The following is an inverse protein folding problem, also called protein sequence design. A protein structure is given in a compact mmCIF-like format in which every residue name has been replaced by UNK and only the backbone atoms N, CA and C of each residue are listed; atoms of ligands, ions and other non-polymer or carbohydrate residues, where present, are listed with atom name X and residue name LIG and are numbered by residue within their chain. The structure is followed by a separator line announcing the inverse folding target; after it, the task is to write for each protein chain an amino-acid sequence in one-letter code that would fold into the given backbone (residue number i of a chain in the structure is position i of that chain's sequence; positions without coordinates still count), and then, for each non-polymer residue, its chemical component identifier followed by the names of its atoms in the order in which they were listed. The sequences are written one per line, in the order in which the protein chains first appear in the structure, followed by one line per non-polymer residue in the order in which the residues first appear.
data_IF_673803359925
#
_entry.id   IF_673803359925
#
_cell.length_a   1.000
_cell.length_b   1.000
_cell.length_c   1.000
_cell.angle_alpha   90.00
_cell.angle_beta   90.00
_cell.angle_gamma   90.00
#
_symmetry.space_group_name_H-M   'P 1'
#
loop_
_entity.id
_entity.type
_entity.pdbx_description
1 polymer ?
#
# COMPACT_ATOMS: atom_id res chain seq x y z
N UNK A 1 20.90 59.02 30.31
CA UNK A 1 20.17 58.33 28.87
C UNK A 1 20.31 57.17 28.10
N UNK A 2 19.08 56.72 28.38
CA UNK A 2 19.65 54.73 28.48
C UNK A 2 18.88 54.54 27.29
N UNK A 3 19.00 53.94 26.12
CA UNK A 3 19.10 53.75 24.93
C UNK A 3 18.08 52.55 25.14
N UNK A 4 17.11 51.98 25.43
CA UNK A 4 16.77 50.22 25.12
C UNK A 4 16.21 49.86 23.78
N UNK A 5 17.26 48.97 23.23
CA UNK A 5 16.97 48.30 22.13
C UNK A 5 15.96 47.05 21.87
N UNK A 6 14.58 47.37 21.37
CA UNK A 6 13.54 46.20 21.24
C UNK A 6 14.01 45.38 20.32
N UNK A 7 14.80 44.09 20.92
CA UNK A 7 14.88 43.31 19.98
C UNK A 7 13.92 42.68 19.28
N UNK A 8 12.98 42.72 18.36
CA UNK A 8 11.93 42.46 17.13
C UNK A 8 12.18 41.17 17.42
N UNK A 9 10.65 40.38 17.68
CA UNK A 9 10.63 39.30 17.69
C UNK A 9 10.48 38.64 16.30
N UNK A 10 10.94 37.77 15.55
CA UNK A 10 10.55 37.23 14.11
C UNK A 10 9.18 37.03 13.78
N UNK A 11 8.38 37.36 13.07
CA UNK A 11 6.91 37.19 12.70
C UNK A 11 6.80 35.71 12.16
N UNK A 12 6.10 34.89 12.30
CA UNK A 12 5.56 33.37 12.03
C UNK A 12 5.42 33.50 10.62
N UNK A 13 6.48 32.44 9.80
CA UNK A 13 6.02 32.37 8.52
C UNK A 13 4.54 31.64 8.48
N UNK A 14 3.55 32.15 7.48
CA UNK A 14 2.70 31.83 7.35
C UNK A 14 3.05 31.10 6.04
N UNK A 15 2.99 29.47 6.41
CA UNK A 15 3.30 28.44 4.89
C UNK A 15 1.38 28.23 4.42
N UNK A 16 1.47 29.33 4.02
CA UNK A 16 -0.30 29.13 3.35
C UNK A 16 0.36 28.70 1.78
N UNK A 17 0.51 27.03 2.11
CA UNK A 17 0.09 26.24 1.08
C UNK A 17 -0.83 25.80 0.75
N UNK A 18 -1.97 26.38 -0.48
CA UNK A 18 -2.75 25.89 -0.58
C UNK A 18 -2.75 24.84 -1.61
N UNK A 19 -2.51 23.85 -1.46
CA UNK A 19 -2.73 22.50 -2.45
C UNK A 19 -3.62 22.47 -3.00
N UNK A 20 -4.69 23.76 -4.11
CA UNK A 20 -5.42 22.84 -4.75
C UNK A 20 -5.15 22.13 -5.89
N UNK A 21 -5.90 20.46 -5.26
CA UNK A 21 -6.20 19.07 -6.09
C UNK A 21 -7.15 19.77 -7.11
N UNK A 22 -6.59 20.29 -8.13
CA UNK A 22 -8.13 20.53 -9.29
C UNK A 22 -8.08 18.73 -9.47
N UNK A 23 -9.65 18.80 -9.75
CA UNK A 23 -9.52 16.83 -10.40
C UNK A 23 -9.44 17.17 -12.04
N UNK A 24 -8.73 16.45 -12.25
CA UNK A 24 -8.22 16.51 -13.41
C UNK A 24 -8.54 14.88 -13.61
N UNK A 25 -9.09 15.28 -14.41
CA UNK A 25 -10.05 13.75 -15.08
C UNK A 25 -8.76 12.96 -15.58
N UNK A 26 -8.56 11.69 -15.39
CA UNK A 26 -7.31 10.64 -16.23
C UNK A 26 -8.11 10.16 -17.04
N UNK A 27 -8.21 10.60 -18.46
CA UNK A 27 -8.48 9.84 -19.21
C UNK A 27 -7.50 8.68 -19.74
N UNK A 28 -7.84 7.86 -19.04
CA UNK A 28 -7.19 6.55 -19.66
C UNK A 28 -7.80 6.55 -20.99
N UNK A 29 -6.58 6.95 -22.09
CA UNK A 29 -6.92 6.52 -23.43
C UNK A 29 -6.35 5.05 -23.60
N UNK A 30 -7.10 3.93 -22.74
CA UNK A 30 -6.87 2.67 -23.61
C UNK A 30 -6.78 2.43 -24.87
N UNK A 31 -5.44 2.03 -25.22
CA UNK A 31 -5.26 1.44 -26.43
C UNK A 31 -5.42 0.19 -26.08
N UNK A 32 -7.07 -0.17 -27.08
CA UNK A 32 -6.71 -1.77 -27.69
C UNK A 32 -5.83 -2.43 -28.66
N UNK A 33 -5.15 -3.24 -27.95
CA UNK A 33 -4.35 -3.88 -29.02
C UNK A 33 -5.26 -5.15 -29.13
N UNK A 34 -6.34 -5.41 -30.53
CA UNK A 34 -6.81 -6.99 -30.55
C UNK A 34 -5.67 -7.43 -31.13
N UNK A 35 -5.27 -8.92 -30.12
CA UNK A 35 -4.73 -10.22 -31.10
C UNK A 35 -5.20 -10.88 -31.53
N UNK A 36 -5.90 -11.14 -32.66
CA UNK A 36 -6.51 -12.06 -33.31
C UNK A 36 -6.31 -13.36 -33.06
N UNK A 37 -7.16 -13.88 -33.72
CA UNK A 37 -6.46 -15.77 -33.03
C UNK A 37 -5.55 -16.68 -33.56
N UNK A 38 -5.72 -17.70 -33.17
CA UNK A 38 -5.79 -19.11 -33.80
C UNK A 38 -6.13 -20.09 -33.41
N UNK A 39 -7.23 -21.32 -34.02
CA UNK A 39 -7.34 -22.11 -33.60
C UNK A 39 -6.35 -23.04 -33.36
N UNK A 40 -6.31 -24.33 -32.33
CA UNK A 40 -5.68 -25.70 -32.91
C UNK A 40 -6.26 -26.78 -31.85
N UNK A 41 -7.15 -27.41 -32.28
CA UNK A 41 -7.90 -28.09 -31.24
C UNK A 41 -6.25 -29.37 -31.20
N UNK A 42 -6.71 -30.27 -30.13
CA UNK A 42 -5.47 -31.49 -30.39
C UNK A 42 -5.99 -31.87 -28.60
N UNK A 43 -6.90 -33.04 -28.82
CA UNK A 43 -7.24 -34.08 -27.86
C UNK A 43 -6.08 -35.15 -27.91
N UNK A 44 -5.35 -35.43 -26.56
CA UNK A 44 -4.37 -36.83 -26.35
C UNK A 44 -4.45 -36.75 -25.04
N UNK A 45 -5.17 -38.06 -24.27
CA UNK A 45 -5.17 -38.86 -23.54
C UNK A 45 -4.33 -39.38 -22.97
N UNK A 46 -3.46 -39.93 -22.37
CA UNK A 46 -2.91 -41.58 -22.20
C UNK A 46 -2.67 -41.64 -20.39
N UNK A 47 -3.80 -42.77 -20.16
CA UNK A 47 -3.64 -43.93 -19.51
C UNK A 47 -2.84 -43.72 -18.21
N UNK A 48 -3.32 -44.29 -16.95
CA UNK A 48 -2.84 -44.55 -15.65
C UNK A 48 -2.31 -45.82 -15.50
N UNK A 49 -0.91 -46.04 -15.42
CA UNK A 49 -0.35 -47.28 -14.59
C UNK A 49 -0.22 -46.92 -13.69
N UNK A 50 -0.67 -47.89 -12.37
CA UNK A 50 -0.79 -48.31 -11.09
C UNK A 50 0.61 -48.88 -10.76
N UNK A 51 1.57 -48.48 -9.72
CA UNK A 51 2.84 -49.63 -9.35
C UNK A 51 2.49 -49.30 -8.18
N UNK A 52 2.08 -50.46 -7.88
CA UNK A 52 2.29 -50.85 -5.98
C UNK A 52 3.78 -51.23 -5.21
N UNK A 53 3.58 -50.46 -3.97
CA UNK A 53 4.75 -50.66 -3.38
C UNK A 53 4.18 -52.35 -2.59
N UNK A 54 6.15 -52.64 -3.00
CA UNK A 54 6.42 -53.76 -1.60
C UNK A 54 6.83 -52.69 -0.49
N UNK A 55 6.78 -54.15 0.55
CA UNK A 55 7.22 -53.23 1.89
C UNK A 55 8.59 -53.98 2.17
N UNK A 56 9.51 -53.11 2.91
CA UNK A 56 10.98 -53.61 3.29
C UNK A 56 10.87 -52.92 5.07
N UNK A 57 10.96 -54.28 5.87
CA UNK A 57 11.43 -54.02 7.00
C UNK A 57 12.20 -53.17 7.65
N UNK A 58 12.72 -52.80 9.05
CA UNK A 58 13.12 -52.74 10.26
C UNK A 58 14.54 -52.50 10.19
N UNK A 59 15.01 -51.57 10.63
CA UNK A 59 16.14 -51.51 11.54
C UNK A 59 16.54 -50.43 12.53
N UNK A 60 15.90 -51.02 13.85
CA UNK A 60 16.07 -49.43 14.93
C UNK A 60 17.32 -49.30 15.29
N UNK A 61 17.77 -47.70 15.12
CA UNK A 61 18.61 -46.84 16.28
C UNK A 61 17.92 -45.88 16.91
N UNK A 62 18.02 -45.61 17.99
CA UNK A 62 17.49 -45.11 18.94
C UNK A 62 18.83 -43.87 18.42
N UNK A 63 18.27 -43.05 18.46
CA UNK A 63 19.27 -41.36 18.92
C UNK A 63 18.97 -41.02 19.65
N UNK A 64 18.95 -40.99 20.98
CA UNK A 64 17.78 -39.39 21.51
C UNK A 64 18.73 -38.08 20.66
N UNK A 65 18.04 -37.47 20.17
CA UNK A 65 18.31 -35.95 19.55
C UNK A 65 17.62 -35.38 20.68
N UNK A 66 18.49 -34.55 21.73
CA UNK A 66 18.66 -33.65 22.35
C UNK A 66 17.19 -32.28 21.76
N UNK A 67 16.66 -31.80 22.30
CA UNK A 67 15.70 -30.94 21.80
C UNK A 67 16.29 -29.75 22.43
N UNK A 68 16.75 -28.85 21.13
CA UNK A 68 17.01 -27.87 21.54
C UNK A 68 16.09 -26.87 22.56
N UNK A 69 16.54 -26.58 23.19
CA UNK A 69 15.80 -25.08 24.21
C UNK A 69 15.38 -24.30 23.11
N UNK A 70 13.73 -23.77 23.36
CA UNK A 70 13.61 -22.59 22.47
C UNK A 70 14.30 -21.59 23.34
N UNK A 71 15.50 -20.52 22.32
CA UNK A 71 15.75 -19.49 23.08
C UNK A 71 14.56 -18.08 22.76
N UNK A 72 14.62 -17.58 23.77
CA UNK A 72 13.69 -16.40 24.21
C UNK A 72 13.87 -15.87 22.79
N UNK A 73 13.23 -15.28 22.07
CA UNK A 73 12.79 -14.21 20.56
C UNK A 73 12.66 -13.36 21.31
N UNK A 74 14.04 -12.29 21.85
CA UNK A 74 13.61 -11.35 22.19
C UNK A 74 13.16 -10.30 21.25
N UNK A 75 11.87 -10.04 21.53
CA UNK A 75 10.91 -9.08 20.92
C UNK A 75 11.52 -7.76 21.22
N UNK A 76 12.57 -7.61 20.22
CA UNK A 76 13.07 -6.20 20.20
C UNK A 76 12.15 -5.28 19.59
N UNK A 77 11.52 -4.70 20.69
CA UNK A 77 10.31 -3.43 20.28
C UNK A 77 11.17 -2.47 19.00
N UNK A 78 10.87 -2.68 18.06
CA UNK A 78 11.68 -1.86 16.87
C UNK A 78 11.05 -0.59 16.91
N UNK A 79 11.99 0.19 16.97
CA UNK A 79 12.35 1.50 16.97
C UNK A 79 11.01 1.82 15.68
N UNK A 80 10.09 2.25 15.24
CA UNK A 80 9.93 2.40 14.38
C UNK A 80 10.46 3.92 13.24
N UNK A 81 11.23 3.87 12.95
CA UNK A 81 12.12 4.36 12.20
C UNK A 81 11.17 4.76 10.63
N UNK A 82 11.40 5.92 10.87
CA UNK A 82 10.84 6.35 9.31
C UNK A 82 11.71 5.97 8.02
N UNK A 83 11.18 5.19 7.39
CA UNK A 83 12.08 4.91 5.95
C UNK A 83 11.33 4.61 4.51
N UNK A 84 11.74 5.06 3.44
CA UNK A 84 11.40 4.42 1.79
C UNK A 84 10.90 3.92 2.05
N UNK A 85 9.97 3.67 1.12
CA UNK A 85 9.00 2.40 1.59
C UNK A 85 9.39 1.28 0.14
N UNK A 86 9.51 -0.19 0.10
CA UNK A 86 10.23 -0.52 -0.84
C UNK A 86 9.05 -2.00 -1.15
N UNK A 87 8.44 -1.92 -0.17
CA UNK A 87 7.07 -2.95 -0.46
C UNK A 87 5.88 -3.00 0.40
N UNK A 88 4.84 -3.47 0.13
CA UNK A 88 3.20 -3.41 1.05
C UNK A 88 2.55 -5.00 0.95
N UNK A 89 2.23 -5.22 2.08
CA UNK A 89 1.36 -6.78 2.29
C UNK A 89 0.12 -6.51 2.76
N UNK A 90 -0.97 -6.91 2.97
CA UNK A 90 -2.22 -6.50 3.31
C UNK A 90 -2.52 -8.44 3.37
N UNK A 91 -1.90 -8.86 4.43
CA UNK A 91 -2.74 -10.24 4.52
C UNK A 91 -3.81 -11.19 3.74
N UNK A 92 -5.14 -10.05 4.48
CA UNK A 92 -6.60 -10.48 4.32
C UNK A 92 -7.20 -9.93 2.78
N UNK A 93 -6.07 -9.50 2.20
CA UNK A 93 -6.18 -9.05 0.33
C UNK A 93 -5.16 -9.69 -0.35
N UNK A 94 -4.73 -10.90 0.34
CA UNK A 94 -3.44 -11.56 0.14
C UNK A 94 -2.88 -10.41 -1.02
N UNK A 95 -2.37 -9.68 -0.67
CA UNK A 95 -2.17 -8.51 -1.78
C UNK A 95 -0.56 -8.60 -1.18
N UNK A 96 0.14 -8.44 -2.40
CA UNK A 96 1.72 -8.16 -1.99
C UNK A 96 2.32 -7.82 -2.80
N UNK A 97 2.71 -6.57 -2.90
CA UNK A 97 3.66 -5.55 -4.15
C UNK A 97 5.03 -4.93 -3.89
N UNK A 98 5.12 -3.89 -4.84
CA UNK A 98 6.16 -3.76 -4.32
C UNK A 98 5.78 -2.06 -4.16
N UNK A 99 6.49 -1.37 -3.63
CA UNK A 99 6.50 -0.02 -3.85
C UNK A 99 7.40 0.85 -4.36
N UNK A 100 6.87 1.96 -5.37
CA UNK A 100 8.01 3.02 -6.26
C UNK A 100 7.56 4.36 -5.60
N UNK A 101 8.56 4.97 -5.51
CA UNK A 101 8.44 6.26 -5.65
C UNK A 101 7.94 6.94 -6.74
N UNK A 102 6.69 7.93 -6.09
CA UNK A 102 5.92 8.65 -7.14
C UNK A 102 6.09 10.09 -6.96
N UNK A 103 6.02 11.24 -7.70
CA UNK A 103 5.49 12.40 -7.36
C UNK A 103 4.65 13.32 -7.97
N UNK A 104 3.83 14.08 -6.82
CA UNK A 104 2.17 14.61 -7.34
C UNK A 104 2.98 15.16 -8.77
N UNK A 105 1.97 15.65 -9.77
CA UNK A 105 2.03 16.81 -11.03
C UNK A 105 0.39 17.16 -10.96
N UNK A 106 0.24 18.23 -11.31
CA UNK A 106 -0.67 18.98 -11.09
C UNK A 106 -1.45 18.42 -10.05
N UNK A 107 -1.22 18.41 -8.54
CA UNK A 107 -1.41 18.39 -7.57
C UNK A 107 -2.65 17.07 -7.45
N UNK A 108 -2.13 16.12 -8.46
CA UNK A 108 -2.56 14.69 -8.81
C UNK A 108 -1.26 13.47 -8.62
N UNK A 109 -1.86 12.40 -7.93
CA UNK A 109 -0.89 11.37 -7.65
C UNK A 109 -1.24 10.13 -8.59
N UNK A 110 -0.59 10.18 -9.84
CA UNK A 110 -0.81 8.84 -10.36
C UNK A 110 0.01 7.68 -10.34
N UNK A 111 -0.83 6.43 -9.82
CA UNK A 111 0.24 5.06 -9.40
C UNK A 111 0.62 5.05 -10.46
N UNK A 112 2.01 3.75 -10.38
CA UNK A 112 2.88 3.49 -11.45
C UNK A 112 1.87 2.43 -12.70
N UNK A 113 2.24 2.63 -13.89
CA UNK A 113 1.98 2.21 -15.32
C UNK A 113 1.93 0.57 -14.84
N UNK A 114 2.76 0.22 -14.44
CA UNK A 114 2.04 -1.55 -13.80
C UNK A 114 1.18 -1.76 -12.59
N UNK A 115 -0.01 -2.10 -12.58
CA UNK A 115 -0.64 -2.14 -12.00
C UNK A 115 -0.83 -3.27 -11.15
N UNK A 116 -0.07 -4.14 -11.28
CA UNK A 116 0.66 -4.77 -9.60
C UNK A 116 1.17 -3.98 -8.70
N UNK A 117 1.85 -3.05 -9.35
CA UNK A 117 2.73 -2.50 -8.36
C UNK A 117 2.14 -1.01 -7.38
N UNK A 118 2.63 -0.45 -6.18
CA UNK A 118 2.02 0.79 -5.54
C UNK A 118 2.77 1.72 -5.81
N UNK A 119 2.52 3.03 -5.63
CA UNK A 119 3.47 4.39 -5.87
C UNK A 119 3.03 5.00 -3.98
N UNK A 120 4.37 5.12 -3.79
CA UNK A 120 4.69 5.86 -2.42
C UNK A 120 4.71 7.56 -3.10
N UNK A 121 3.87 8.76 -2.34
CA UNK A 121 3.96 9.92 -2.77
C UNK A 121 5.25 10.46 -1.68
N UNK A 122 6.55 10.75 -2.30
CA UNK A 122 7.48 10.84 -1.96
C UNK A 122 8.00 12.80 -1.35
N UNK A 123 6.85 13.65 -2.11
CA UNK A 123 6.91 14.79 -1.11
C UNK A 123 5.89 14.61 0.04
N UNK A 124 5.37 13.77 0.46
CA UNK A 124 4.83 13.33 1.87
C UNK A 124 5.53 12.73 2.83
N UNK A 125 4.83 12.42 4.04
CA UNK A 125 6.01 11.34 5.10
C UNK A 125 6.22 10.28 4.53
N UNK A 126 7.28 9.77 5.40
CA UNK A 126 7.59 8.60 5.41
C UNK A 126 6.66 7.16 6.17
N UNK A 127 7.08 6.33 5.81
CA UNK A 127 6.22 5.31 6.59
C UNK A 127 7.21 5.27 7.89
N UNK A 128 6.42 5.59 8.94
CA UNK A 128 7.38 5.28 10.33
C UNK A 128 7.26 6.82 10.88
N UNK A 129 7.07 7.58 9.82
CA UNK A 129 7.28 8.75 10.86
C UNK A 129 6.35 9.27 11.50
N UNK A 130 7.27 10.32 12.49
CA UNK A 130 5.53 10.41 13.46
C UNK A 130 4.71 11.89 13.60
N UNK A 131 5.41 12.38 12.02
CA UNK A 131 3.79 13.51 11.94
C UNK A 131 3.86 12.92 10.12
N UNK A 132 2.24 13.11 9.79
CA UNK A 132 2.62 13.36 8.23
C UNK A 132 1.69 11.84 8.01
N UNK A 133 0.97 12.18 6.51
CA UNK A 133 0.45 11.03 5.75
C UNK A 133 1.39 10.70 4.93
N UNK A 134 1.78 9.19 4.88
CA UNK A 134 2.37 8.38 4.60
C UNK A 134 1.76 7.81 3.10
N UNK A 135 1.50 8.58 2.01
CA UNK A 135 0.42 8.54 0.92
C UNK A 135 0.90 7.42 0.03
N UNK A 136 0.31 6.36 0.36
CA UNK A 136 -0.09 4.97 -0.97
C UNK A 136 -1.15 5.23 -2.02
N UNK A 137 -0.66 5.00 -3.18
CA UNK A 137 -1.80 5.10 -4.01
C UNK A 137 -1.74 3.50 -5.09
N UNK A 138 -2.81 2.79 -5.61
CA UNK A 138 -2.54 1.66 -6.57
C UNK A 138 -3.35 1.71 -7.28
N UNK A 139 -3.60 0.91 -8.28
CA UNK A 139 -5.15 0.65 -9.35
C UNK A 139 -6.19 -0.07 -8.87
N UNK A 140 -6.82 -0.12 -8.78
CA UNK A 140 -8.39 -1.07 -8.90
C UNK A 140 -8.20 -0.82 -10.74
N UNK A 141 -8.26 -2.19 -11.34
CA UNK A 141 -8.74 -2.93 -12.49
C UNK A 141 -9.91 -3.59 -12.56
N UNK A 142 -10.93 -3.18 -13.13
CA UNK A 142 -12.34 -3.63 -13.19
C UNK A 142 -12.33 -5.65 -13.34
N UNK A 143 -11.23 -5.66 -14.55
CA UNK A 143 -11.09 -7.06 -14.59
C UNK A 143 -9.88 -8.06 -13.89
N UNK A 144 -9.76 -7.18 -13.17
CA UNK A 144 -8.39 -7.77 -11.83
C UNK A 144 -7.20 -7.59 -12.27
N UNK A 145 -6.19 -7.92 -11.40
CA UNK A 145 -4.77 -7.74 -11.58
C UNK A 145 -4.35 -6.25 -10.96
N UNK A 146 -5.17 -5.25 -10.82
CA UNK A 146 -4.55 -4.71 -10.14
C UNK A 146 -4.02 -4.77 -8.39
N UNK A 147 -3.43 -4.05 -7.58
CA UNK A 147 -2.76 -4.20 -6.83
C UNK A 147 -3.65 -3.95 -5.35
N UNK A 148 -4.79 -3.32 -5.87
CA UNK A 148 -5.80 -2.26 -4.88
C UNK A 148 -7.10 -2.68 -5.19
N UNK A 149 -7.19 -3.81 -5.96
CA UNK A 149 -8.84 -3.98 -6.55
C UNK A 149 -9.81 -4.48 -5.47
N UNK A 150 -8.99 -4.50 -4.24
CA UNK A 150 -9.95 -5.11 -3.29
C UNK A 150 -10.05 -4.29 -1.94
N UNK A 151 -9.41 -3.12 -2.14
CA UNK A 151 -8.94 -2.51 -0.82
C UNK A 151 -9.87 -1.92 -0.27
N UNK A 152 -11.04 -1.57 -0.97
CA UNK A 152 -12.74 -0.88 0.11
C UNK A 152 -13.37 -2.03 0.64
N UNK A 153 -12.46 -3.85 0.60
CA UNK A 153 -13.24 -4.91 1.68
C UNK A 153 -12.17 -4.83 2.80
N UNK A 154 -11.32 -3.76 2.72
CA UNK A 154 -10.50 -3.84 4.25
C UNK A 154 -11.78 -3.29 5.29
N UNK A 155 -11.31 -3.61 6.72
CA UNK A 155 -12.21 -3.33 7.97
C UNK A 155 -11.63 -2.70 8.89
N UNK A 156 -11.72 -2.06 9.94
CA UNK A 156 -10.99 -1.38 11.10
C UNK A 156 -10.30 -2.50 11.63
N UNK A 157 -9.37 -2.63 12.21
CA UNK A 157 -8.48 -3.61 12.72
C UNK A 157 -7.69 -4.34 11.47
N UNK A 158 -7.99 -4.45 10.41
CA UNK A 158 -7.30 -5.61 9.32
C UNK A 158 -5.77 -4.60 9.60
N UNK A 159 -4.70 -5.56 9.35
CA UNK A 159 -3.55 -5.24 9.11
C UNK A 159 -2.81 -5.51 7.68
N UNK A 160 -2.25 -3.91 7.68
CA UNK A 160 -0.93 -3.47 6.84
C UNK A 160 0.46 -3.80 7.11
N UNK A 161 1.00 -4.23 6.53
CA UNK A 161 2.71 -3.91 6.73
C UNK A 161 3.60 -3.36 5.39
N UNK A 162 4.25 -2.75 5.64
CA UNK A 162 4.97 -1.87 4.97
C UNK A 162 6.13 -2.27 4.99
N UNK A 163 7.38 -2.79 4.12
CA UNK A 163 9.04 -3.25 4.16
C UNK A 163 9.45 -1.77 3.62
N UNK A 164 10.93 -1.29 4.33
CA UNK A 164 11.47 -0.18 4.26
C UNK A 164 12.51 -0.79 3.93
N UNK A 165 13.37 0.40 3.42
CA UNK A 165 14.29 0.35 3.68
C UNK A 165 15.31 -0.08 4.82
N UNK A 166 14.58 0.31 6.35
CA UNK A 166 14.93 0.34 6.90
C UNK A 166 14.27 -0.88 8.44
N UNK A 167 13.93 -1.55 7.69
CA UNK A 167 12.77 -2.56 8.28
C UNK A 167 11.30 -2.90 7.88
N UNK A 168 10.39 -4.22 8.81
CA UNK A 168 9.27 -3.83 8.44
C UNK A 168 8.28 -2.53 9.54
N UNK A 169 7.08 -2.33 8.86
CA UNK A 169 6.36 -1.71 10.03
C UNK A 169 4.84 -2.39 9.78
N UNK A 170 4.28 -2.04 10.53
CA UNK A 170 3.04 -2.56 10.96
C UNK A 170 1.86 -1.55 10.87
N UNK A 171 0.88 -1.31 10.67
CA UNK A 171 0.05 -0.95 10.77
C UNK A 171 -1.52 -0.93 10.81
N UNK A 172 -2.33 -0.37 11.51
CA UNK A 172 -3.84 -1.08 11.88
C UNK A 172 -4.96 -0.57 10.94
N UNK A 173 -5.96 -0.77 10.29
CA UNK A 173 -7.03 -0.03 9.88
C UNK A 173 -7.49 0.69 10.41
N UNK A 174 -7.81 2.11 10.87
CA UNK A 174 -8.67 2.97 11.49
C UNK A 174 -10.35 3.16 10.64
N UNK A 175 -9.58 3.68 9.44
CA UNK A 175 -11.31 3.61 8.83
C UNK A 175 -11.04 3.31 7.63
N UNK A 176 -12.19 2.99 6.44
CA UNK A 176 -11.97 2.71 5.07
C UNK A 176 -12.89 3.50 4.49
N UNK A 177 -13.18 4.39 3.64
CA UNK A 177 -13.75 5.28 3.47
C UNK A 177 -14.41 5.78 1.77
N UNK A 178 -15.38 5.64 1.03
CA UNK A 178 -15.54 5.65 -0.25
C UNK A 178 -15.31 7.15 -0.76
N UNK A 179 -14.72 7.85 -1.41
CA UNK A 179 -15.05 9.12 -1.70
C UNK A 179 -15.81 9.50 -3.07
N UNK A 180 -16.90 9.87 -3.84
CA UNK A 180 -16.48 10.58 -5.08
C UNK A 180 -15.76 11.36 -5.02
N UNK A 181 -15.05 11.48 -6.58
CA UNK A 181 -13.69 12.14 -6.86
C UNK A 181 -13.77 14.04 -6.62
N UNK A 182 -15.14 14.23 -6.80
CA UNK A 182 -14.67 15.70 -6.46
C UNK A 182 -15.57 16.11 -4.76
N UNK A 183 -15.32 15.10 -4.34
CA UNK A 183 -15.99 15.01 -2.44
C UNK A 183 -14.22 14.91 -2.07
N UNK A 184 -13.71 14.12 -2.79
CA UNK A 184 -11.73 13.71 -2.11
C UNK A 184 -11.11 14.70 -2.76
N UNK A 185 -11.41 15.35 -3.75
CA UNK A 185 -10.80 17.09 -3.94
C UNK A 185 -11.14 18.26 -2.83
N UNK A 186 -11.87 17.82 -2.61
CA UNK A 186 -12.41 19.20 -1.52
C UNK A 186 -11.71 19.16 -0.15
N UNK A 187 -11.49 17.29 0.27
CA UNK A 187 -10.94 16.98 1.09
C UNK A 187 -9.81 16.45 1.49
N UNK A 188 -8.94 16.33 0.24
CA UNK A 188 -7.59 16.49 -0.08
C UNK A 188 -6.65 16.91 0.77
N UNK A 189 -6.79 18.34 1.41
CA UNK A 189 -5.97 18.82 2.81
C UNK A 189 -6.04 18.12 3.67
N UNK A 190 -7.42 17.78 4.14
CA UNK A 190 -7.41 16.98 5.37
C UNK A 190 -7.54 15.89 5.63
N UNK A 191 -7.62 14.97 4.16
CA UNK A 191 -7.52 13.38 4.36
C UNK A 191 -5.85 13.20 4.06
N UNK A 192 -5.05 14.22 3.33
CA UNK A 192 -3.67 13.35 3.14
C UNK A 192 -2.88 14.68 3.88
N UNK A 193 -3.47 15.37 4.78
CA UNK A 193 -2.66 16.20 5.92
C UNK A 193 -1.06 15.82 6.34
N UNK A 194 -0.65 16.56 6.26
CA UNK A 194 1.33 16.27 6.93
C UNK A 194 1.29 16.85 8.01
N UNK A 195 0.25 17.73 9.08
CA UNK A 195 0.31 18.30 10.34
C UNK A 195 -0.07 17.15 11.21
N UNK A 196 -0.90 15.91 10.80
CA UNK A 196 -1.28 15.27 11.53
C UNK A 196 -0.04 14.20 12.58
N UNK A 197 -0.52 13.41 13.44
CA UNK A 197 0.55 12.39 14.35
C UNK A 197 0.22 11.21 13.03
N UNK A 198 1.74 10.57 12.76
CA UNK A 198 2.24 9.89 12.02
C UNK A 198 0.87 8.27 11.57
N UNK A 199 0.66 8.39 10.01
CA UNK A 199 -0.41 7.46 9.86
C UNK A 199 0.34 6.89 8.45
N UNK A 200 -0.47 6.09 8.32
CA UNK A 200 -0.69 5.49 6.37
C UNK A 200 -1.77 5.64 6.03
N UNK A 201 -1.82 6.46 4.80
CA UNK A 201 -3.51 6.56 3.78
C UNK A 201 -3.04 5.89 2.75
N UNK A 202 -3.93 4.73 2.35
CA UNK A 202 -3.88 3.63 0.91
C UNK A 202 -5.14 4.48 -0.24
N UNK A 203 -4.38 4.84 -1.03
CA UNK A 203 -5.96 5.00 -1.85
C UNK A 203 -5.79 3.99 -3.32
N UNK A 204 -6.82 3.88 -3.70
CA UNK A 204 -7.67 3.00 -5.09
C UNK A 204 -8.34 4.02 -5.35
N UNK A 205 -9.04 3.45 -7.00
CA UNK A 205 -10.05 3.97 -7.72
C UNK A 205 -11.45 3.28 -7.19
N UNK A 206 -12.44 3.17 -7.51
CA UNK A 206 -13.55 2.79 -7.02
C UNK A 206 -15.18 3.22 -7.76
N UNK A 207 -16.00 2.00 -7.96
CA UNK A 207 -17.04 2.29 -9.16
C UNK A 207 -17.01 2.75 -9.87
N UNK A 208 -17.03 1.61 -11.07
CA UNK A 208 -16.14 1.48 -12.18
C UNK A 208 -17.91 1.52 -13.09
N UNK A 209 -18.23 2.66 -13.96
CA UNK A 209 -19.44 2.67 -14.62
C UNK A 209 -19.59 2.56 -16.05
N UNK A 210 -18.19 1.20 -16.60
CA UNK A 210 -18.09 0.88 -17.65
C UNK A 210 -16.99 2.14 -18.24
N UNK A 211 -16.98 2.78 -18.15
CA UNK A 211 -16.00 3.64 -18.51
C UNK A 211 -15.53 4.05 -17.93
N UNK A 212 -15.54 5.10 -16.66
CA UNK A 212 -14.18 5.49 -15.71
C UNK A 212 -14.84 5.36 -14.28
N UNK A 213 -13.62 5.54 -13.20
CA UNK A 213 -14.01 5.04 -12.05
C UNK A 213 -14.44 6.22 -11.59
N UNK A 214 -15.69 6.54 -10.84
CA UNK A 214 -16.39 7.31 -10.02
C UNK A 214 -16.12 7.74 -8.80
N UNK A 215 -15.56 7.21 -8.07
CA UNK A 215 -15.11 7.50 -6.71
C UNK A 215 -13.35 6.73 -6.37
N UNK A 216 -13.12 6.68 -5.21
CA UNK A 216 -11.77 6.52 -4.12
C UNK A 216 -11.96 6.03 -3.48
N UNK A 217 -11.76 4.35 -2.84
CA UNK A 217 -11.41 4.20 -1.43
C UNK A 217 -10.13 5.04 -0.54
N UNK A 218 -10.64 5.48 0.14
CA UNK A 218 -9.13 6.04 0.97
C UNK A 218 -9.10 5.01 2.36
N UNK A 219 -8.30 4.50 2.67
CA UNK A 219 -7.63 3.68 3.72
C UNK A 219 -6.74 4.69 4.96
N UNK A 220 -7.09 4.65 6.12
CA UNK A 220 -6.60 5.15 6.81
C UNK A 220 -5.99 4.27 7.85
N UNK A 221 -4.79 3.87 7.84
CA UNK A 221 -4.32 3.21 9.15
C UNK A 221 -3.60 3.89 10.02
N UNK A 222 -3.04 3.37 11.55
CA UNK A 222 -2.48 3.95 12.52
C UNK A 222 -1.04 2.69 12.69
N UNK A 223 -0.05 3.68 13.03
CA UNK A 223 0.90 2.28 13.42
C UNK A 223 0.59 1.87 14.77
N UNK A 224 0.91 0.32 14.20
CA UNK A 224 1.25 -0.22 15.51
C UNK A 224 2.79 -0.76 16.59
N UNK A 225 2.43 -0.19 18.13
CA UNK A 225 3.77 -0.32 18.82
C UNK A 225 4.09 -1.97 18.84
#
# INVERSE_FOLDING_TARGET
MNSARRRGRPAPLRWSGVVAVAGVGVLATGAYLQYGGDDHAGAATPSVTAVTPAPVASSGRTTSRAIPKPMPSSSRTATTRPGRPTGITIPQLNVTAPVVSIKAVHAALTPPSDPSMVGWWSGGAQPGATRGSAVITGHTVHNGGGAFDDLGKLVPGSVVQVSTVRGQLQYRVATVTTYRKATLAKRAAQVFDQGVRGRLVLVTCEDWNGQVYLSNVVVVALPMA
#
